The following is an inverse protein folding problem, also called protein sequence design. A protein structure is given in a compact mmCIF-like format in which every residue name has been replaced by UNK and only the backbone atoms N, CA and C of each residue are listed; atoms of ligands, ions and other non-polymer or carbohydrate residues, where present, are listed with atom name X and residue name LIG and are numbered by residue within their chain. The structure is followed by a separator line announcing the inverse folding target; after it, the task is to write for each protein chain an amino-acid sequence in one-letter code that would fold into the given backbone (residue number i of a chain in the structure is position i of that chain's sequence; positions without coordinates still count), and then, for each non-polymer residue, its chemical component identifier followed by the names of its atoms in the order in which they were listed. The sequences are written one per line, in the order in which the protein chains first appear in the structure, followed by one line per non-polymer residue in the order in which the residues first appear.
data_IF_908487407744
#
_entry.id   IF_908487407744
#
_cell.length_a   1.000
_cell.length_b   1.000
_cell.length_c   1.000
_cell.angle_alpha   90.00
_cell.angle_beta   90.00
_cell.angle_gamma   90.00
#
_symmetry.space_group_name_H-M   'P 1'
#
loop_
_entity.id
_entity.type
_entity.pdbx_description
1 polymer ?
#
# COMPACT_ATOMS: atom_id res chain seq x y z
N UNK A 1 11.67 -6.10 13.32
CA UNK A 1 10.71 -5.32 12.68
C UNK A 1 10.46 -4.24 12.36
N UNK A 2 10.77 -4.12 11.01
CA UNK A 2 10.87 -2.48 10.44
C UNK A 2 10.57 -2.57 8.97
N UNK A 3 9.25 -3.09 8.61
CA UNK A 3 8.89 -3.22 7.41
C UNK A 3 7.28 -2.34 7.51
N UNK A 4 7.05 -1.44 8.44
CA UNK A 4 6.45 -0.06 9.30
C UNK A 4 7.49 0.92 8.57
N UNK A 5 8.33 1.45 9.05
CA UNK A 5 9.36 2.41 8.77
C UNK A 5 9.70 3.16 7.32
N UNK A 6 9.80 2.13 6.49
CA UNK A 6 9.70 2.45 4.89
C UNK A 6 8.37 3.27 3.95
N UNK A 7 7.07 2.46 4.40
CA UNK A 7 5.75 3.44 3.54
C UNK A 7 5.84 4.71 3.88
N UNK A 8 5.39 5.08 2.91
CA UNK A 8 5.58 6.68 2.72
C UNK A 8 4.34 7.59 2.02
N UNK A 9 3.44 8.73 2.32
CA UNK A 9 2.68 8.75 1.49
C UNK A 9 2.78 9.22 0.04
N UNK A 10 1.81 9.07 -0.77
CA UNK A 10 2.53 8.98 -1.99
C UNK A 10 3.15 7.62 -2.52
N UNK A 11 3.19 6.78 -1.63
CA UNK A 11 4.42 5.89 -2.22
C UNK A 11 3.22 4.85 -3.13
N UNK A 12 4.00 3.73 -4.17
CA UNK A 12 3.36 3.05 -4.90
C UNK A 12 3.41 1.77 -4.19
N UNK A 13 2.63 1.07 -4.23
CA UNK A 13 2.30 -0.35 -3.51
C UNK A 13 1.52 -1.28 -3.95
N UNK A 14 2.23 -2.62 -3.55
CA UNK A 14 1.12 -3.65 -4.13
C UNK A 14 1.14 -4.63 -2.94
N UNK A 15 -0.17 -5.28 -3.41
CA UNK A 15 -0.78 -6.20 -2.10
C UNK A 15 -1.30 -7.60 -2.49
N UNK A 16 -1.79 -8.49 -2.04
CA UNK A 16 -3.01 -9.73 -2.71
C UNK A 16 -4.62 -9.33 -2.14
N UNK A 17 -5.45 -8.49 -3.19
CA UNK A 17 -6.41 -8.61 -3.07
C UNK A 17 -7.05 -9.73 -3.12
N UNK A 18 -8.39 -9.92 -2.75
CA UNK A 18 -9.75 -10.68 -2.99
C UNK A 18 -9.88 -11.10 -4.63
N UNK A 19 -9.38 -10.44 -5.47
CA UNK A 19 -9.44 -10.85 -6.66
C UNK A 19 -8.09 -11.02 -7.46
N UNK A 20 -7.26 -11.33 -6.60
CA UNK A 20 -5.66 -11.10 -7.35
C UNK A 20 -4.92 -10.23 -6.76
N UNK A 21 -3.44 -9.91 -7.39
CA UNK A 21 -3.00 -8.63 -6.76
C UNK A 21 -3.66 -7.16 -7.22
N UNK A 22 -3.20 -5.80 -6.03
CA UNK A 22 -4.27 -4.96 -6.15
C UNK A 22 -2.58 -3.82 -6.06
N UNK A 23 -2.85 -2.59 -6.91
CA UNK A 23 -1.46 -2.07 -7.41
C UNK A 23 -1.74 -0.70 -6.81
N UNK A 24 -1.57 0.18 -5.99
CA UNK A 24 -2.15 1.32 -5.84
C UNK A 24 -1.02 2.38 -5.29
N UNK A 25 -1.46 3.36 -4.51
CA UNK A 25 -0.72 4.74 -3.68
C UNK A 25 -1.13 4.72 -2.03
N UNK A 26 -0.20 4.76 -1.52
CA UNK A 26 -0.33 4.79 -0.41
C UNK A 26 -1.06 6.26 0.36
N UNK A 27 -2.28 7.02 0.98
CA UNK A 27 -3.07 7.41 0.77
C UNK A 27 -2.93 7.91 2.14
N UNK A 28 -2.46 6.79 3.41
CA UNK A 28 -2.74 7.15 4.73
C UNK A 28 -1.93 6.45 5.40
N UNK A 29 -1.53 6.61 6.57
CA UNK A 29 -1.24 5.45 7.22
C UNK A 29 -1.41 5.72 8.35
N UNK A 30 -1.77 4.88 9.61
CA UNK A 30 -1.97 5.01 10.49
C UNK A 30 -1.30 3.81 11.42
N UNK A 31 -1.44 4.03 13.12
CA UNK A 31 -0.36 2.77 13.66
C UNK A 31 -0.65 1.25 12.89
N UNK A 32 -1.74 1.11 12.95
CA UNK A 32 -1.84 -0.88 12.48
C UNK A 32 -2.57 -0.70 11.11
N UNK A 33 -2.64 0.29 10.30
CA UNK A 33 -3.15 -0.07 8.97
C UNK A 33 -2.88 1.08 8.37
N UNK A 34 -2.76 1.07 6.84
CA UNK A 34 -2.64 1.48 6.01
C UNK A 34 -3.83 1.76 5.02
N UNK A 35 -3.87 3.03 4.17
CA UNK A 35 -5.20 2.87 3.13
C UNK A 35 -4.40 2.81 2.22
N UNK A 36 -5.00 2.22 1.23
CA UNK A 36 -4.23 2.18 -0.49
C UNK A 36 -5.24 2.59 -1.26
N UNK A 37 -5.39 3.86 -2.05
CA UNK A 37 -5.74 4.10 -3.38
C UNK A 37 -5.33 2.94 -4.69
N UNK A 38 -6.45 2.53 -5.08
CA UNK A 38 -6.10 1.56 -6.18
C UNK A 38 -5.78 2.75 -7.36
N UNK A 39 -5.27 2.28 -8.89
CA UNK A 39 -4.54 3.20 -9.67
C UNK A 39 -5.41 3.57 -10.45
N UNK A 40 -7.43 3.07 -10.76
CA UNK A 40 -8.06 3.48 -10.90
C UNK A 40 -8.48 5.05 -9.79
N UNK A 41 -8.77 5.12 -8.55
CA UNK A 41 -9.27 5.76 -7.65
C UNK A 41 -10.58 5.81 -6.90
N UNK A 42 -10.91 4.31 -7.51
CA UNK A 42 -12.45 4.11 -7.75
C UNK A 42 -12.38 3.31 -5.81
N UNK A 43 -11.06 3.06 -5.45
CA UNK A 43 -11.58 1.67 -4.67
C UNK A 43 -10.50 2.58 -3.23
N UNK A 44 -10.52 2.25 -2.31
CA UNK A 44 -9.78 2.36 -0.65
C UNK A 44 -9.83 1.30 -0.41
N UNK A 45 -8.23 1.03 0.46
CA UNK A 45 -8.41 -0.49 0.86
C UNK A 45 -7.30 -0.56 2.23
N UNK A 46 -8.02 -0.71 2.91
CA UNK A 46 -7.46 -0.88 4.58
C UNK A 46 -6.12 -2.09 4.61
N UNK A 47 -5.27 -1.73 4.53
CA UNK A 47 -4.35 -3.07 4.34
C UNK A 47 -3.32 -3.18 5.63
N UNK A 48 -3.45 -4.07 5.96
CA UNK A 48 -1.88 -4.22 7.13
C UNK A 48 -0.67 -3.60 6.42
N UNK A 49 0.75 -3.12 7.55
CA UNK A 49 1.49 -2.42 6.74
C UNK A 49 2.46 -4.05 6.43
N UNK A 50 2.16 -4.79 6.72
CA UNK A 50 2.91 -6.05 6.42
C UNK A 50 2.41 -6.84 5.26
N UNK A 51 1.33 -6.21 4.95
CA UNK A 51 0.61 -7.16 3.40
C UNK A 51 1.31 -6.22 2.27
N UNK A 52 1.38 -4.92 2.53
CA UNK A 52 2.26 -3.76 1.73
C UNK A 52 3.45 -4.46 1.44
N UNK A 53 3.66 -4.42 0.02
CA UNK A 53 5.00 -4.72 -1.09
C UNK A 53 5.34 -2.78 -1.33
N UNK A 54 6.10 -2.22 -1.12
CA UNK A 54 6.95 -1.16 -1.97
C UNK A 54 7.11 -1.49 -3.09
N UNK A 55 6.15 -0.83 -4.26
CA UNK A 55 7.55 -0.82 -5.74
C UNK A 55 8.08 0.12 -5.65
N UNK A 56 9.81 -0.43 -5.71
CA UNK A 56 10.51 -0.38 -6.22
C UNK A 56 10.50 0.65 -7.40
N UNK A 57 10.83 1.90 -8.09
CA UNK A 57 11.25 2.55 -8.65
C UNK A 57 12.78 2.75 -9.00
N UNK A 58 12.62 1.78 -9.41
CA UNK A 58 14.58 1.31 -10.14
C UNK A 58 15.11 2.87 -10.65
N UNK A 59 15.95 3.46 -9.32
CA UNK A 59 16.81 4.15 -10.10
C UNK A 59 17.76 4.16 -10.90
#
# INVERSE_FOLDING_TARGET
MEALMQLRLGMKVTFEGRYGQVFGIVTKINRKTVIVLDEDGAKQYKVAPVLLRPLHEAS
#
